data_IF_763756559735
#
_entry.id   IF_763756559735
#
_cell.length_a   1.000
_cell.length_b   1.000
_cell.length_c   1.000
_cell.angle_alpha   90.00
_cell.angle_beta   90.00
_cell.angle_gamma   90.00
#
_symmetry.space_group_name_H-M   'P 1'
#
loop_
_entity.id
_entity.type
_entity.pdbx_description
1 polymer ?
#
# COMPACT_ATOMS: atom_id res chain seq x y z
N UNK A 1 -9.19 12.54 -1.86
CA UNK A 1 -10.27 13.54 -0.83
C UNK A 1 -9.84 14.87 -0.94
N UNK A 2 -11.18 15.54 -0.38
CA UNK A 2 -11.69 16.77 -0.97
C UNK A 2 -9.82 17.91 0.30
N UNK A 3 -9.39 17.49 1.13
CA UNK A 3 -8.15 17.52 1.71
C UNK A 3 -6.70 17.71 0.93
N UNK A 4 -6.36 16.82 0.35
CA UNK A 4 -5.31 16.57 -0.59
C UNK A 4 -5.74 17.48 -1.87
N UNK A 5 -7.04 17.78 -2.29
CA UNK A 5 -7.26 18.98 -3.27
C UNK A 5 -6.61 20.11 -2.98
N UNK A 6 -7.25 21.11 -1.42
CA UNK A 6 -7.10 22.14 -0.92
C UNK A 6 -4.94 22.04 -1.29
N UNK A 7 -4.87 21.22 -0.41
CA UNK A 7 -3.03 20.73 -0.27
C UNK A 7 -2.23 21.46 -1.97
N UNK A 8 -2.86 20.74 -2.50
CA UNK A 8 -2.03 20.73 -4.03
C UNK A 8 -2.52 21.98 -4.46
N UNK A 9 -3.49 22.22 -4.35
CA UNK A 9 -4.24 24.07 -5.14
C UNK A 9 -3.23 25.13 -3.73
N UNK A 10 -3.29 25.01 -2.54
CA UNK A 10 -2.18 26.21 -2.20
C UNK A 10 -0.61 25.75 -2.48
N UNK A 11 0.04 24.76 -2.99
CA UNK A 11 0.95 24.78 -3.22
C UNK A 11 1.27 25.16 -4.52
N UNK A 12 0.30 24.89 -5.74
CA UNK A 12 0.00 25.30 -6.83
C UNK A 12 -0.11 26.85 -7.26
N UNK A 13 -0.58 27.69 -6.29
CA UNK A 13 -0.95 29.07 -5.98
C UNK A 13 0.36 29.51 -5.49
N UNK A 14 1.05 28.90 -4.26
CA UNK A 14 2.35 29.50 -3.81
C UNK A 14 3.43 29.54 -5.21
N UNK A 15 3.26 27.60 -5.89
CA UNK A 15 4.12 28.17 -7.13
C UNK A 15 4.40 29.34 -8.07
N UNK A 16 2.90 30.04 -8.41
CA UNK A 16 2.52 30.77 -9.30
C UNK A 16 2.95 32.43 -8.43
N UNK A 17 3.09 32.21 -7.22
CA UNK A 17 3.16 33.59 -6.61
C UNK A 17 4.70 33.58 -6.32
N UNK A 18 5.28 32.63 -5.81
CA UNK A 18 6.70 32.31 -5.65
C UNK A 18 7.62 32.02 -6.94
N UNK A 19 6.99 32.11 -8.33
CA UNK A 19 7.65 31.89 -9.62
C UNK A 19 8.24 32.99 -9.90
N UNK A 20 8.88 34.01 -9.26
CA UNK A 20 9.47 35.05 -9.58
C UNK A 20 10.75 35.66 -10.84
N UNK A 21 11.14 34.70 -11.20
CA UNK A 21 11.81 34.92 -12.27
C UNK A 21 11.09 35.67 -13.41
N UNK A 22 10.14 35.65 -13.58
CA UNK A 22 8.86 36.42 -14.25
C UNK A 22 8.25 37.25 -14.02
N UNK A 23 8.27 38.66 -14.65
CA UNK A 23 7.10 39.48 -13.77
C UNK A 23 5.88 39.30 -14.70
N UNK A 24 5.63 38.23 -15.95
CA UNK A 24 4.62 38.65 -16.60
C UNK A 24 3.96 36.63 -16.19
N UNK A 25 2.68 37.47 -15.26
CA UNK A 25 1.77 35.86 -15.21
C UNK A 25 1.73 34.64 -16.23
N UNK A 26 1.96 35.26 -17.37
CA UNK A 26 2.02 34.14 -18.41
C UNK A 26 2.94 33.25 -18.64
N UNK A 27 4.19 33.88 -18.39
CA UNK A 27 5.86 33.34 -18.30
C UNK A 27 5.63 32.45 -16.81
N UNK A 28 5.08 33.07 -15.93
CA UNK A 28 4.94 31.92 -14.62
C UNK A 28 4.11 30.20 -14.80
N UNK A 29 3.11 31.13 -15.64
CA UNK A 29 2.37 29.61 -15.94
C UNK A 29 3.01 28.80 -16.90
N UNK A 30 3.91 28.96 -17.80
CA UNK A 30 4.17 28.66 -18.78
C UNK A 30 5.91 27.46 -18.04
N UNK A 31 6.44 28.51 -17.05
CA UNK A 31 7.21 28.08 -16.10
C UNK A 31 6.98 26.93 -15.70
N UNK A 32 5.66 26.74 -15.04
CA UNK A 32 5.15 26.14 -13.84
C UNK A 32 4.17 24.08 -14.66
N UNK A 33 4.05 24.94 -16.00
CA UNK A 33 3.52 24.03 -16.79
C UNK A 33 4.49 22.75 -17.17
N UNK A 34 5.66 24.22 -17.95
CA UNK A 34 6.61 23.19 -18.28
C UNK A 34 7.25 22.17 -16.98
N UNK A 35 7.59 22.48 -15.86
CA UNK A 35 8.25 22.05 -14.84
C UNK A 35 7.76 20.78 -14.64
N UNK A 36 5.87 20.80 -14.47
CA UNK A 36 5.10 20.19 -13.83
C UNK A 36 5.14 18.82 -15.29
N UNK A 37 4.97 18.78 -16.64
CA UNK A 37 4.31 17.61 -17.89
C UNK A 37 5.80 17.40 -18.59
N UNK A 38 6.65 18.18 -19.00
CA UNK A 38 8.02 18.65 -19.66
C UNK A 38 9.25 18.21 -18.69
N UNK A 39 9.23 17.67 -17.25
CA UNK A 39 10.82 17.43 -17.19
C UNK A 39 10.43 16.73 -16.01
N UNK A 40 11.49 15.54 -15.45
CA UNK A 40 11.37 14.24 -14.78
C UNK A 40 11.54 14.43 -13.50
N UNK A 41 10.98 15.61 -12.63
CA UNK A 41 10.56 16.61 -11.54
C UNK A 41 9.36 16.66 -11.28
N UNK A 42 8.28 16.74 -12.36
CA UNK A 42 6.87 16.61 -12.42
C UNK A 42 6.03 15.49 -12.01
N UNK A 43 4.62 15.79 -12.53
CA UNK A 43 4.23 15.01 -12.31
C UNK A 43 4.50 13.18 -12.91
N UNK A 44 5.61 13.23 -14.11
CA UNK A 44 6.07 12.37 -14.90
C UNK A 44 7.48 12.31 -14.49
N UNK A 45 7.18 12.23 -12.44
CA UNK A 45 8.68 11.40 -12.15
C UNK A 45 8.87 10.39 -11.38
N UNK A 46 9.62 9.75 -10.96
CA UNK A 46 9.97 8.53 -10.20
C UNK A 46 8.67 7.91 -9.86
N UNK A 47 7.64 8.38 -9.19
CA UNK A 47 6.28 7.54 -8.77
C UNK A 47 5.36 7.29 -9.85
N UNK A 48 5.46 7.96 -10.90
CA UNK A 48 4.53 7.78 -11.67
C UNK A 48 5.43 6.13 -12.96
N UNK A 49 6.53 6.78 -13.22
CA UNK A 49 7.62 5.56 -13.80
C UNK A 49 7.27 4.41 -12.50
N UNK A 50 7.28 4.39 -11.81
CA UNK A 50 7.41 3.15 -11.03
C UNK A 50 6.15 2.50 -10.62
N UNK A 51 5.25 3.58 -10.75
CA UNK A 51 3.76 3.11 -10.80
C UNK A 51 3.62 2.49 -11.59
N UNK A 52 3.55 2.68 -13.48
CA UNK A 52 3.22 2.44 -14.62
C UNK A 52 4.23 1.19 -14.64
N UNK A 53 5.65 1.09 -14.55
CA UNK A 53 6.66 -0.12 -14.90
C UNK A 53 6.19 -1.75 -13.81
N UNK A 54 6.08 -1.40 -11.98
CA UNK A 54 5.72 -2.48 -11.74
C UNK A 54 4.59 -2.67 -11.15
N UNK A 55 3.89 -1.52 -10.26
CA UNK A 55 2.87 -1.43 -8.96
C UNK A 55 1.38 -1.60 -9.82
N UNK A 56 1.31 -1.35 -11.27
CA UNK A 56 -0.14 -1.64 -12.00
C UNK A 56 0.32 -3.12 -12.69
N UNK A 57 1.23 -4.07 -12.34
CA UNK A 57 1.87 -5.39 -12.67
C UNK A 57 1.45 -6.01 -11.87
N UNK A 58 1.85 -5.81 -11.17
CA UNK A 58 1.33 -6.38 -9.29
C UNK A 58 -0.03 -6.33 -8.97
N UNK A 59 -0.67 -5.32 -8.85
CA UNK A 59 -1.88 -5.06 -9.03
C UNK A 59 -2.62 -5.83 -9.38
N UNK A 60 -2.79 -6.31 -11.07
CA UNK A 60 -3.41 -6.91 -11.52
C UNK A 60 -3.61 -8.33 -11.42
N UNK A 61 -1.84 -8.91 -11.44
CA UNK A 61 -1.42 -10.40 -10.65
C UNK A 61 -1.99 -10.41 -9.30
N UNK A 62 -2.21 -9.19 -8.13
CA UNK A 62 -2.58 -9.69 -6.92
C UNK A 62 -4.27 -9.93 -7.35
N UNK A 63 -5.05 -9.22 -8.20
CA UNK A 63 -6.02 -9.10 -8.22
C UNK A 63 -6.81 -10.67 -8.68
N UNK A 64 -5.85 -10.92 -9.41
CA UNK A 64 -6.10 -12.04 -10.49
C UNK A 64 -5.64 -13.24 -9.15
N UNK A 65 -4.79 -13.48 -8.65
CA UNK A 65 -4.56 -14.48 -7.55
C UNK A 65 -6.02 -14.11 -6.76
N UNK A 66 -5.90 -13.10 -6.10
CA UNK A 66 -7.03 -13.10 -4.69
C UNK A 66 -8.76 -13.86 -5.77
N UNK A 67 -8.59 -13.63 -6.81
CA UNK A 67 -10.02 -14.36 -7.86
C UNK A 67 -9.97 -15.96 -7.61
N UNK A 68 -8.82 -16.38 -7.69
CA UNK A 68 -8.35 -17.79 -7.41
C UNK A 68 -9.02 -18.31 -6.15
N UNK A 69 -9.07 -17.65 -5.30
CA UNK A 69 -9.55 -17.98 -3.59
C UNK A 69 -8.37 -18.85 -2.73
N UNK A 70 -7.33 -17.89 -3.19
CA UNK A 70 -5.41 -17.86 -2.62
C UNK A 70 -6.15 -17.73 -0.84
N UNK A 71 -7.16 -16.26 -0.81
CA UNK A 71 -7.30 -15.57 0.48
C UNK A 71 -7.75 -17.18 1.13
N UNK A 72 -8.92 -17.67 1.23
CA UNK A 72 -8.99 -18.67 2.01
C UNK A 72 -8.46 -19.33 1.90
N UNK A 73 -7.63 -19.87 1.57
CA UNK A 73 -6.47 -21.05 1.37
C UNK A 73 -5.16 -20.43 2.72
N UNK A 74 -4.68 -19.20 2.08
CA UNK A 74 -4.24 -18.82 3.48
C UNK A 74 -4.81 -18.70 4.91
N UNK A 75 -6.13 -18.39 4.97
CA UNK A 75 -6.85 -18.42 6.20
C UNK A 75 -6.88 -19.76 6.85
N UNK A 76 -7.40 -20.52 6.01
CA UNK A 76 -7.15 -21.98 6.30
C UNK A 76 -5.97 -22.97 6.54
N UNK A 77 -4.90 -22.35 5.87
CA UNK A 77 -3.73 -23.17 6.12
C UNK A 77 -2.89 -22.26 7.69
N UNK A 78 -3.21 -21.11 8.08
CA UNK A 78 -3.43 -20.05 9.41
C UNK A 78 -4.20 -20.89 10.33
N UNK A 79 -5.21 -21.22 9.83
CA UNK A 79 -5.84 -21.70 11.26
C UNK A 79 -5.38 -23.34 11.49
N UNK A 80 -4.98 -23.67 10.32
CA UNK A 80 -4.32 -25.45 10.63
C UNK A 80 -3.28 -25.01 11.77
N UNK A 81 -2.21 -24.01 11.65
CA UNK A 81 -1.08 -24.07 12.25
C UNK A 81 -1.59 -23.39 13.79
N UNK A 82 -2.30 -22.43 13.85
CA UNK A 82 -2.28 -21.88 14.76
C UNK A 82 -3.63 -21.85 15.36
N UNK A 83 -4.95 -22.32 14.83
CA UNK A 83 -6.41 -22.25 15.43
C UNK A 83 -6.32 -23.00 16.57
N UNK A 84 -5.40 -24.14 17.09
CA UNK A 84 -5.49 -25.04 18.37
C UNK A 84 -4.82 -24.21 19.60
N UNK A 85 -4.07 -23.44 19.43
CA UNK A 85 -3.49 -22.66 20.34
C UNK A 85 -3.99 -21.56 20.81
N UNK A 86 -3.64 -21.28 22.50
CA UNK A 86 -4.54 -19.97 23.17
C UNK A 86 -4.62 -18.81 22.50
N UNK A 87 -5.41 -17.95 22.23
CA UNK A 87 -5.32 -16.93 21.21
C UNK A 87 -5.40 -17.50 19.60
N UNK A 88 -5.85 -18.71 19.44
CA UNK A 88 -5.76 -18.91 17.95
C UNK A 88 -6.50 -18.11 17.29
N UNK A 89 -7.39 -18.06 17.33
CA UNK A 89 -8.42 -17.09 16.31
C UNK A 89 -7.80 -15.54 15.93
N UNK A 90 -7.04 -15.31 17.01
CA UNK A 90 -6.26 -13.23 16.70
C UNK A 90 -4.72 -14.17 16.53
N UNK A 91 -4.23 -14.99 16.03
CA UNK A 91 -2.84 -15.79 15.86
C UNK A 91 -3.22 -15.78 14.47
N UNK A 92 -3.93 -16.42 14.01
CA UNK A 92 -5.01 -17.42 12.45
C UNK A 92 -4.92 -15.60 11.59
N UNK A 93 -5.97 -14.60 12.09
CA UNK A 93 -5.75 -13.25 11.44
C UNK A 93 -4.51 -12.73 11.20
N UNK A 94 -3.34 -13.20 12.17
CA UNK A 94 -2.40 -12.52 12.31
C UNK A 94 -1.44 -12.54 11.04
N UNK A 95 -1.19 -14.30 10.98
CA UNK A 95 -0.96 -15.15 10.25
C UNK A 95 -1.67 -15.06 8.69
N UNK A 96 -2.86 -15.04 8.45
CA UNK A 96 -3.19 -14.96 7.41
C UNK A 96 -3.23 -13.64 6.89
N UNK A 97 -3.19 -12.72 7.79
CA UNK A 97 -3.20 -11.64 7.38
C UNK A 97 -1.91 -10.62 6.83
N UNK A 98 -0.81 -11.77 6.97
CA UNK A 98 0.39 -11.11 6.66
C UNK A 98 0.64 -12.61 5.17
N UNK A 99 0.14 -13.42 5.17
CA UNK A 99 0.34 -14.33 3.72
C UNK A 99 -0.61 -13.31 3.25
N UNK A 100 -1.75 -12.90 2.88
CA UNK A 100 -2.42 -12.35 2.04
C UNK A 100 -1.83 -10.86 1.27
N UNK A 101 -1.12 -10.16 2.70
CA UNK A 101 -0.43 -9.14 2.26
C UNK A 101 0.65 -9.22 1.43
N UNK A 102 1.49 -10.51 1.52
CA UNK A 102 2.78 -10.68 0.78
C UNK A 102 2.04 -10.58 -0.69
N UNK A 103 0.44 -11.05 -0.84
CA UNK A 103 0.07 -10.97 -2.37
C UNK A 103 -0.61 -9.91 -2.83
N UNK A 104 -1.62 -9.15 -2.09
CA UNK A 104 -1.83 -8.08 -2.23
C UNK A 104 -1.06 -6.70 -2.24
N UNK A 105 -0.38 -6.74 -1.53
CA UNK A 105 0.47 -5.28 -0.88
C UNK A 105 -0.24 -4.01 -0.81
N UNK A 106 -1.51 -4.38 -0.15
CA UNK A 106 -2.42 -3.07 0.12
C UNK A 106 -2.93 -3.52 1.34
N UNK A 107 -2.83 -2.49 2.20
CA UNK A 107 -3.28 -2.96 4.23
C UNK A 107 -4.75 -2.75 3.50
N UNK A 108 -5.36 -1.63 3.04
CA UNK A 108 -6.78 -1.85 2.97
C UNK A 108 -7.72 -2.66 2.47
N UNK A 109 -6.36 -3.40 1.42
CA UNK A 109 -7.23 -4.48 0.28
C UNK A 109 -7.35 -5.58 1.61
N UNK A 110 -6.81 -5.68 2.04
CA UNK A 110 -5.76 -6.88 2.61
C UNK A 110 -7.04 -7.17 3.92
N UNK A 111 -7.08 -5.94 4.92
CA UNK A 111 -8.59 -5.66 5.99
C UNK A 111 -9.63 -6.06 5.72
N UNK A 112 -10.20 -5.59 4.05
CA UNK A 112 -11.61 -6.06 3.86
C UNK A 112 -11.34 -7.65 3.37
N UNK A 113 -10.06 -8.04 2.64
CA UNK A 113 -10.47 -9.25 2.30
C UNK A 113 -10.47 -10.33 4.04
N UNK A 114 -9.70 -10.32 4.61
CA UNK A 114 -9.18 -11.34 5.93
C UNK A 114 -10.17 -11.09 7.03
N UNK A 115 -10.04 -9.15 7.20
CA UNK A 115 -10.86 -8.53 8.08
C UNK A 115 -12.48 -9.32 7.75
N UNK A 116 -12.82 -10.15 6.47
CA UNK A 116 -14.60 -10.18 6.36
C UNK A 116 -14.79 -11.30 7.42
N UNK A 117 -13.82 -12.27 7.27
CA UNK A 117 -13.72 -13.43 7.94
C UNK A 117 -12.92 -13.64 9.56
N UNK A 118 -12.04 -13.28 9.47
CA UNK A 118 -11.21 -12.76 11.14
C UNK A 118 -11.81 -12.06 11.90
N UNK A 119 -12.12 -11.04 11.80
CA UNK A 119 -13.08 -10.37 12.81
C UNK A 119 -14.31 -10.72 13.28
N UNK A 120 -15.64 -11.61 12.89
CA UNK A 120 -16.69 -12.21 13.01
C UNK A 120 -15.83 -13.56 14.05
N UNK A 121 -14.46 -14.35 13.31
CA UNK A 121 -14.05 -15.33 14.11
C UNK A 121 -13.68 -15.36 15.49
N UNK A 122 -13.03 -13.99 16.12
CA UNK A 122 -12.56 -13.33 16.82
C UNK A 122 -13.73 -12.99 18.24
N UNK A 123 -14.53 -12.67 17.11
CA UNK A 123 -16.02 -12.19 18.19
C UNK A 123 -17.11 -13.22 18.80
N UNK A 124 -16.85 -14.33 17.97
CA UNK A 124 -17.08 -15.72 18.19
C UNK A 124 -16.78 -16.72 19.26
N UNK A 125 -15.18 -16.22 19.48
CA UNK A 125 -14.51 -16.77 20.58
C UNK A 125 -14.22 -15.73 21.48
N UNK A 126 -15.04 -14.71 21.66
CA UNK A 126 -15.11 -13.49 22.76
C UNK A 126 -14.09 -12.47 22.93
N UNK A 127 -13.74 -11.85 21.95
CA UNK A 127 -12.71 -11.31 21.71
C UNK A 127 -14.00 -9.89 21.66
N UNK A 128 -13.27 -8.62 22.14
CA UNK A 128 -13.74 -7.89 22.12
C UNK A 128 -14.05 -6.93 20.75
N UNK A 129 -15.11 -6.37 19.91
CA UNK A 129 -14.88 -5.98 18.79
C UNK A 129 -13.98 -5.01 18.73
N UNK A 130 -13.93 -4.01 19.36
CA UNK A 130 -12.54 -3.34 18.76
C UNK A 130 -11.48 -3.67 19.10
N UNK A 131 -10.89 -5.09 20.10
CA UNK A 131 -9.92 -5.64 20.12
C UNK A 131 -9.49 -6.26 18.77
N UNK A 132 -10.56 -6.73 18.14
CA UNK A 132 -10.52 -7.87 17.21
C UNK A 132 -10.17 -6.90 15.88
N UNK A 133 -11.13 -5.92 15.58
CA UNK A 133 -10.39 -4.41 14.63
C UNK A 133 -9.00 -3.97 14.44
N UNK A 134 -8.63 -3.77 15.74
CA UNK A 134 -7.59 -3.07 15.42
C UNK A 134 -6.22 -4.42 15.70
N UNK A 135 -6.48 -5.70 15.66
CA UNK A 135 -6.05 -6.69 15.08
C UNK A 135 -5.59 -7.16 13.93
N UNK A 136 -6.73 -6.83 13.05
CA UNK A 136 -6.46 -7.30 11.79
C UNK A 136 -6.09 -5.71 11.12
N UNK A 137 -6.14 -4.44 11.71
CA UNK A 137 -5.61 -3.76 11.11
C UNK A 137 -4.23 -3.41 11.19
N UNK A 138 -4.16 -4.08 12.57
CA UNK A 138 -2.29 -4.03 12.72
C UNK A 138 -1.71 -4.95 11.76
N UNK A 139 -2.44 -6.19 11.46
CA UNK A 139 -1.55 -7.14 10.79
C UNK A 139 -1.79 -7.05 9.53
N UNK A 140 -3.08 -6.24 8.84
CA UNK A 140 -2.74 -6.24 7.31
C UNK A 140 -1.99 -4.85 7.35
N UNK A 141 -1.65 -3.97 8.02
CA UNK A 141 -0.09 -3.05 8.01
C UNK A 141 0.71 -3.58 7.50
N UNK A 142 1.47 -4.63 8.47
CA UNK A 142 2.21 -5.61 8.43
C UNK A 142 2.37 -6.02 7.23
N UNK A 143 1.32 -6.61 6.78
CA UNK A 143 1.46 -6.92 4.78
C UNK A 143 2.24 -6.25 3.99
N UNK A 144 1.83 -5.37 3.94
CA UNK A 144 3.01 -4.08 3.18
C UNK A 144 4.27 -4.37 3.61
N UNK A 145 5.01 -4.91 4.69
CA UNK A 145 6.45 -4.90 4.54
C UNK A 145 6.83 -6.98 4.04
N UNK A 146 5.92 -7.35 4.07
CA UNK A 146 6.03 -8.67 3.96
C UNK A 146 6.40 -9.12 2.60
N UNK A 147 7.56 -9.69 1.80
CA UNK A 147 7.96 -9.79 0.91
C UNK A 147 6.79 -11.24 0.49
N UNK A 148 6.09 -11.48 -0.91
CA UNK A 148 7.47 -11.04 -2.19
C UNK A 148 6.95 -9.79 -2.82
N UNK A 149 6.01 -9.52 -3.05
CA UNK A 149 4.95 -7.91 -3.21
C UNK A 149 5.53 -6.90 -2.53
N UNK A 150 5.36 -6.89 -1.28
CA UNK A 150 5.34 -5.90 -0.58
C UNK A 150 4.22 -4.73 -0.74
N UNK A 151 4.47 -3.63 -0.33
CA UNK A 151 3.40 -2.12 -0.88
C UNK A 151 4.11 -1.61 -1.92
N UNK A 152 3.46 -0.87 -2.42
CA UNK A 152 4.02 0.32 -3.41
C UNK A 152 5.47 1.23 -3.01
N UNK A 153 5.37 1.46 -1.89
CA UNK A 153 6.49 2.13 -0.96
C UNK A 153 7.72 1.39 -1.04
N UNK A 154 8.09 -0.07 -1.55
CA UNK A 154 9.46 -0.29 -1.30
C UNK A 154 9.51 -0.38 -3.03
N UNK A 155 8.70 -0.44 -3.83
CA UNK A 155 9.49 -0.37 -5.14
C UNK A 155 9.84 1.25 -5.19
N UNK A 156 9.22 2.43 -4.74
CA UNK A 156 9.78 3.40 -4.35
C UNK A 156 11.20 3.63 -3.97
N UNK A 157 11.25 3.15 -2.77
CA UNK A 157 12.46 2.91 -1.79
C UNK A 157 13.48 2.45 -2.80
N UNK A 158 13.59 1.13 -3.92
CA UNK A 158 14.28 1.10 -4.49
C UNK A 158 14.83 1.96 -5.74
N UNK A 159 14.22 2.82 -5.91
CA UNK A 159 14.66 3.60 -7.32
C UNK A 159 15.19 4.90 -6.39
N UNK A 160 14.71 5.50 -4.66
CA UNK A 160 15.34 6.37 -4.33
C UNK A 160 16.75 6.00 -3.67
N UNK A 161 16.45 5.04 -3.46
CA UNK A 161 18.29 4.39 -2.75
C UNK A 161 19.21 4.25 -3.81
N UNK A 162 18.57 3.58 -5.18
CA UNK A 162 19.27 3.31 -6.47
C UNK A 162 19.78 1.46 -5.97
N UNK A 163 18.94 1.05 -5.19
CA UNK A 163 19.47 -0.63 -5.30
C UNK A 163 18.14 -1.34 -5.72
N UNK A 164 18.64 -2.47 -6.31
CA UNK A 164 17.90 -3.45 -6.84
C UNK A 164 16.80 -3.65 -6.10
N UNK A 165 15.27 -4.00 -6.02
CA UNK A 165 14.19 -4.69 -5.31
C UNK A 165 14.46 -6.01 -4.54
N UNK A 166 15.09 -6.98 -5.48
CA UNK A 166 15.58 -8.22 -4.66
C UNK A 166 16.26 -7.52 -3.18
N UNK A 167 17.36 -6.89 -2.96
CA UNK A 167 18.36 -6.38 -2.16
C UNK A 167 16.86 -5.66 -0.85
N UNK A 168 16.09 -5.06 -1.51
CA UNK A 168 14.83 -4.83 -0.59
C UNK A 168 14.31 -6.22 0.28
N UNK A 169 13.83 -6.64 -0.33
CA UNK A 169 13.51 -7.81 -0.60
C UNK A 169 14.19 -9.03 0.85
N UNK A 170 15.30 -9.17 0.55
CA UNK A 170 16.00 -9.88 1.61
C UNK A 170 15.89 -9.31 2.40
N UNK A 171 16.46 -7.58 2.95
CA UNK A 171 16.25 -6.79 4.19
C UNK A 171 14.96 -6.91 5.20
N UNK A 172 13.95 -7.10 3.92
CA UNK A 172 12.66 -7.29 4.98
C UNK A 172 12.31 -8.28 5.54
N UNK A 173 13.23 -9.14 5.40
CA UNK A 173 12.72 -10.29 5.99
C UNK A 173 13.77 -10.81 7.19
#
# INVERSE_FOLDING_TARGET
GLPILFVAGFFLIYALAVGLTNPAFLGRVKFLVRNLFYTKEGIFSTPVNVCSKYIVVFIIFGAFLERTGISNFFIQLANCIAGKYAGGPAKVAVISSALCGMVSGSSVGNTVTTGSVTIPMMKDTGYKPEFAGAVEAASSTGGQIMPPIMGAAAFLMADFVGVPYSNIIVRAI
#
